data_IF_969703205624
#
_entry.id   IF_969703205624
#
_cell.length_a   1.000
_cell.length_b   1.000
_cell.length_c   1.000
_cell.angle_alpha   90.00
_cell.angle_beta   90.00
_cell.angle_gamma   90.00
#
_symmetry.space_group_name_H-M   'P 1'
#
loop_
_entity.id
_entity.type
_entity.pdbx_description
1 polymer ?
#
# COMPACT_ATOMS: atom_id res chain seq x y z
N UNK A 1 10.16 -16.86 35.84
CA UNK A 1 10.11 -16.07 35.06
C UNK A 1 9.24 -16.66 34.01
N UNK A 2 8.06 -16.40 32.48
CA UNK A 2 7.34 -17.29 31.99
C UNK A 2 6.65 -16.20 31.06
N UNK A 3 5.68 -16.69 29.96
CA UNK A 3 4.57 -15.75 29.21
C UNK A 3 2.96 -16.50 30.05
N UNK A 4 2.73 -15.50 29.58
CA UNK A 4 0.96 -15.63 29.75
C UNK A 4 0.29 -15.71 28.12
N UNK A 5 -0.52 -16.92 27.75
CA UNK A 5 -1.09 -16.80 26.30
C UNK A 5 -2.41 -16.36 26.72
N UNK A 6 -3.06 -16.03 25.79
CA UNK A 6 -4.63 -16.15 26.22
C UNK A 6 -5.45 -15.37 24.54
N UNK A 7 -6.77 -16.10 24.26
CA UNK A 7 -7.59 -16.46 23.03
C UNK A 7 -8.03 -14.94 23.21
N UNK A 8 -7.64 -14.10 21.82
CA UNK A 8 -8.11 -12.94 21.50
C UNK A 8 -9.35 -13.16 20.70
N UNK A 9 -10.26 -12.43 20.71
CA UNK A 9 -11.66 -12.18 20.02
C UNK A 9 -11.87 -10.87 20.36
N UNK A 10 -12.22 -10.16 18.71
CA UNK A 10 -12.48 -8.73 18.58
C UNK A 10 -11.28 -8.12 18.65
N UNK A 11 -9.88 -8.19 18.98
CA UNK A 11 -9.01 -7.70 19.17
C UNK A 11 -9.22 -7.33 21.27
N UNK A 12 -9.64 -8.62 21.56
CA UNK A 12 -10.13 -8.56 22.96
C UNK A 12 -9.69 -9.67 23.52
N UNK A 13 -8.53 -9.77 24.67
CA UNK A 13 -8.39 -10.78 25.44
C UNK A 13 -9.91 -11.61 26.32
N UNK A 14 -9.74 -12.68 25.78
CA UNK A 14 -11.12 -13.64 26.20
C UNK A 14 -10.56 -13.77 27.89
N UNK A 15 -11.31 -13.78 28.53
CA UNK A 15 -10.69 -13.97 30.44
C UNK A 15 -11.05 -15.11 30.45
N UNK A 16 -10.04 -16.17 31.49
CA UNK A 16 -10.69 -17.46 31.60
C UNK A 16 -9.57 -18.24 30.41
N UNK A 17 -9.04 -17.57 29.60
CA UNK A 17 -8.32 -18.49 28.49
C UNK A 17 -6.92 -18.74 28.83
N UNK A 18 -6.06 -17.91 29.81
CA UNK A 18 -4.76 -18.03 29.99
C UNK A 18 -4.32 -18.93 30.25
N UNK A 19 -3.66 -19.17 29.85
CA UNK A 19 -1.94 -20.25 29.78
C UNK A 19 -0.66 -19.91 29.88
N UNK A 20 -0.38 -20.51 30.94
CA UNK A 20 1.12 -20.13 31.25
C UNK A 20 2.15 -20.67 31.02
N UNK A 21 3.13 -20.16 30.38
CA UNK A 21 4.21 -21.35 29.64
C UNK A 21 5.86 -20.65 30.52
N UNK A 22 6.33 -21.70 31.29
CA UNK A 22 7.48 -21.21 32.08
C UNK A 22 9.10 -21.26 30.85
N UNK A 23 9.39 -20.37 30.62
CA UNK A 23 10.40 -19.73 30.05
C UNK A 23 11.07 -18.62 30.35
N UNK A 24 12.71 -18.35 29.55
CA UNK A 24 13.41 -17.50 30.02
C UNK A 24 13.86 -16.43 29.25
N UNK A 25 12.90 -17.05 27.84
CA UNK A 25 13.41 -16.24 26.79
C UNK A 25 12.05 -16.63 25.85
N UNK A 26 11.71 -15.54 25.13
CA UNK A 26 10.70 -15.55 24.04
C UNK A 26 10.90 -14.66 22.74
N UNK A 27 11.38 -15.74 21.78
CA UNK A 27 11.43 -15.70 20.23
C UNK A 27 9.98 -15.00 19.48
N UNK A 28 9.65 -13.62 19.08
CA UNK A 28 9.19 -13.38 18.72
C UNK A 28 8.86 -13.55 16.78
N UNK A 29 8.29 -13.89 16.45
CA UNK A 29 7.72 -13.79 15.00
C UNK A 29 6.84 -13.64 14.17
N UNK A 30 5.99 -12.80 14.39
CA UNK A 30 4.63 -12.22 14.14
C UNK A 30 4.76 -11.17 12.98
N UNK A 31 5.21 -11.41 12.12
CA UNK A 31 5.33 -10.63 10.78
C UNK A 31 6.28 -9.57 10.96
N UNK A 32 6.23 -8.88 9.94
CA UNK A 32 7.03 -7.38 9.30
C UNK A 32 6.64 -6.19 10.10
N UNK A 33 6.99 -4.97 10.52
CA UNK A 33 6.60 -3.82 10.48
C UNK A 33 7.40 -3.07 9.27
N UNK A 34 6.78 -1.99 8.77
CA UNK A 34 7.90 -1.10 8.07
C UNK A 34 8.68 -0.60 9.43
N UNK A 35 9.84 -0.13 8.97
CA UNK A 35 10.93 0.50 10.10
C UNK A 35 10.73 1.86 9.40
N UNK A 36 10.07 2.77 9.76
CA UNK A 36 10.22 4.14 9.36
C UNK A 36 10.51 5.62 11.09
N UNK A 37 11.80 4.72 11.57
CA UNK A 37 11.83 6.06 12.31
C UNK A 37 12.40 7.21 11.74
N UNK A 38 13.34 6.89 11.17
CA UNK A 38 14.51 7.72 10.06
C UNK A 38 13.79 8.89 9.16
N UNK A 39 12.36 8.47 9.05
CA UNK A 39 11.76 8.70 7.75
C UNK A 39 10.77 9.66 8.64
N UNK A 40 10.55 9.39 9.73
CA UNK A 40 9.33 10.09 10.97
C UNK A 40 10.34 11.39 11.02
N UNK A 41 11.68 10.92 11.80
CA UNK A 41 12.09 12.28 12.28
C UNK A 41 12.60 13.43 10.95
N UNK A 42 12.71 12.45 10.43
CA UNK A 42 12.79 13.58 8.71
C UNK A 42 11.66 14.33 8.19
N UNK A 43 10.19 14.09 9.05
CA UNK A 43 9.22 14.43 8.66
C UNK A 43 8.49 14.16 7.68
N UNK A 44 8.79 12.70 7.12
CA UNK A 44 8.00 12.03 5.81
C UNK A 44 6.37 11.48 7.06
N UNK A 45 5.26 11.96 6.04
CA UNK A 45 4.22 11.67 5.64
C UNK A 45 3.82 10.22 6.08
N UNK A 46 3.53 9.33 6.90
CA UNK A 46 3.42 8.08 6.96
C UNK A 46 1.86 7.37 7.05
N UNK A 47 1.32 6.51 6.04
CA UNK A 47 0.09 6.33 5.93
C UNK A 47 -0.30 5.11 7.40
N UNK A 48 -1.48 5.69 8.10
CA UNK A 48 -1.45 4.64 8.99
C UNK A 48 -1.99 3.53 9.20
N UNK A 49 -2.00 3.08 7.96
CA UNK A 49 -2.76 1.53 7.85
C UNK A 49 -1.32 0.52 7.12
N UNK A 50 -0.46 1.25 6.62
CA UNK A 50 0.47 0.77 6.26
C UNK A 50 1.95 1.19 7.69
N UNK A 51 1.44 1.81 8.51
CA UNK A 51 3.12 2.64 8.90
C UNK A 51 4.00 2.53 7.97
N UNK A 52 3.97 2.44 6.56
CA UNK A 52 5.01 3.60 5.44
C UNK A 52 4.88 4.63 4.95
N UNK A 53 5.74 5.35 4.25
CA UNK A 53 5.59 6.35 3.58
C UNK A 53 4.18 6.65 2.88
N UNK A 54 3.75 7.58 2.75
CA UNK A 54 3.02 8.38 1.75
C UNK A 54 3.67 8.95 0.74
N UNK A 55 3.22 7.87 -0.74
CA UNK A 55 4.32 8.00 -1.82
C UNK A 55 2.90 8.50 -3.32
N UNK A 56 3.66 9.10 -4.14
CA UNK A 56 2.80 9.30 -4.99
C UNK A 56 3.35 8.69 -6.34
N UNK A 57 2.87 8.09 -7.02
CA UNK A 57 3.07 7.28 -8.69
C UNK A 57 4.74 7.15 -8.73
N UNK A 58 5.38 7.83 -8.35
CA UNK A 58 6.71 7.77 -8.65
C UNK A 58 7.62 7.08 -7.31
N UNK A 59 6.69 7.22 -6.01
CA UNK A 59 7.10 6.52 -5.62
C UNK A 59 7.71 7.62 -4.35
N UNK A 60 7.93 8.64 -4.75
CA UNK A 60 8.26 10.17 -3.76
C UNK A 60 7.27 10.58 -2.76
N UNK A 61 7.93 10.75 -1.71
CA UNK A 61 7.29 11.20 -0.15
C UNK A 61 6.47 12.27 -0.65
N UNK A 62 6.07 13.40 0.53
CA UNK A 62 6.02 14.39 0.77
C UNK A 62 7.07 15.26 0.52
N UNK A 63 8.64 14.88 0.68
CA UNK A 63 9.31 15.67 0.59
C UNK A 63 10.29 15.76 -0.65
N UNK A 64 10.53 16.28 -0.98
CA UNK A 64 10.68 16.18 -2.64
C UNK A 64 12.31 15.85 -2.85
N UNK A 65 12.37 14.93 -3.52
CA UNK A 65 13.94 13.92 -3.56
C UNK A 65 13.90 12.98 -2.65
N UNK A 66 12.88 12.69 -1.91
CA UNK A 66 12.66 11.39 -1.16
C UNK A 66 12.07 10.57 -1.74
N UNK A 67 12.03 9.16 -2.10
CA UNK A 67 11.76 8.02 -2.13
C UNK A 67 11.94 6.88 -1.48
N UNK A 68 10.75 6.29 -1.20
CA UNK A 68 10.31 4.92 -0.68
C UNK A 68 10.26 3.81 -1.31
N UNK A 69 10.34 2.64 -1.37
CA UNK A 69 10.43 1.34 -1.65
C UNK A 69 10.54 -0.14 -0.54
N UNK A 70 10.20 -1.23 -1.48
CA UNK A 70 10.37 -2.37 -0.67
C UNK A 70 9.61 -2.24 1.29
N UNK A 71 9.91 -2.81 1.87
CA UNK A 71 9.13 -3.53 3.09
C UNK A 71 8.99 -1.92 4.09
N UNK A 72 10.01 -1.26 3.88
CA UNK A 72 9.84 -0.03 4.65
C UNK A 72 8.63 1.02 4.07
N UNK A 73 8.27 0.53 2.84
CA UNK A 73 7.46 1.55 2.28
C UNK A 73 5.84 0.78 2.69
N UNK A 74 5.57 -0.71 2.19
CA UNK A 74 4.61 -1.21 2.70
C UNK A 74 4.77 -3.11 2.73
N UNK A 75 4.61 -3.94 3.59
CA UNK A 75 5.40 -5.30 3.78
C UNK A 75 4.88 -6.29 2.40
N UNK A 76 5.78 -6.76 1.58
CA UNK A 76 5.60 -7.40 0.61
C UNK A 76 5.41 -8.89 0.97
N UNK A 77 4.98 -9.77 -0.15
CA UNK A 77 4.93 -11.30 0.39
C UNK A 77 5.84 -11.46 -0.71
N UNK A 78 6.45 -11.46 -1.66
CA UNK A 78 6.76 -11.89 -2.57
C UNK A 78 8.46 -10.85 -2.59
N UNK A 79 9.88 -11.01 -2.52
CA UNK A 79 10.94 -10.66 -2.89
C UNK A 79 10.54 -9.96 -4.47
N UNK A 80 10.10 -10.51 -5.56
CA UNK A 80 10.10 -10.17 -7.29
C UNK A 80 9.46 -8.65 -6.96
N UNK A 81 8.25 -8.34 -6.22
CA UNK A 81 7.67 -7.22 -5.65
C UNK A 81 8.46 -6.41 -5.47
N UNK A 82 9.40 -6.75 -4.29
CA UNK A 82 10.16 -5.64 -3.58
C UNK A 82 11.10 -5.11 -4.68
N UNK A 83 12.06 -5.88 -5.35
CA UNK A 83 12.76 -5.46 -6.65
C UNK A 83 12.43 -4.70 -7.64
N UNK A 84 10.72 -5.33 -8.37
CA UNK A 84 10.22 -4.40 -9.56
C UNK A 84 10.05 -2.72 -8.45
N UNK A 85 9.79 -2.78 -7.45
CA UNK A 85 9.23 -1.21 -6.45
C UNK A 85 10.70 -1.06 -6.45
N UNK A 86 11.67 -1.46 -6.20
CA UNK A 86 12.69 -0.51 -5.63
C UNK A 86 13.57 -0.05 -7.20
N UNK A 87 13.36 -0.87 -8.35
CA UNK A 87 13.81 -0.63 -9.67
C UNK A 87 13.30 0.92 -9.93
N UNK A 88 12.01 0.56 -10.17
CA UNK A 88 11.32 2.09 -10.28
C UNK A 88 11.56 3.33 -9.17
N UNK A 89 11.69 2.98 -8.06
CA UNK A 89 11.89 4.01 -7.15
C UNK A 89 13.10 4.73 -7.80
N UNK A 90 14.38 3.54 -8.71
CA UNK A 90 15.41 4.32 -8.56
C UNK A 90 15.79 4.96 -10.06
N UNK A 91 14.79 4.56 -10.68
CA UNK A 91 14.75 5.16 -12.12
C UNK A 91 14.07 6.73 -11.90
N UNK A 92 12.95 6.39 -11.16
CA UNK A 92 12.43 7.77 -10.74
C UNK A 92 13.03 8.67 -10.43
N UNK A 93 14.15 7.82 -9.12
CA UNK A 93 14.77 9.56 -8.34
C UNK A 93 16.02 9.85 -9.81
N UNK A 94 16.69 9.11 -10.31
CA UNK A 94 17.18 9.36 -11.62
C UNK A 94 16.86 10.36 -12.37
N UNK A 95 15.67 10.13 -12.94
CA UNK A 95 14.56 11.43 -13.20
C UNK A 95 14.60 12.52 -12.58
N UNK A 96 13.95 12.61 -11.37
CA UNK A 96 13.83 13.11 -10.48
C UNK A 96 15.60 14.25 -10.84
N UNK A 97 16.48 13.67 -10.51
CA UNK A 97 17.81 14.46 -10.62
C UNK A 97 18.06 14.77 -11.64
N UNK A 98 18.31 14.28 -12.85
CA UNK A 98 18.05 14.79 -14.18
C UNK A 98 16.65 15.91 -14.73
N UNK A 99 15.76 15.90 -14.22
CA UNK A 99 14.58 16.51 -14.64
C UNK A 99 14.49 18.17 -13.31
N UNK A 100 15.63 18.21 -12.68
CA UNK A 100 15.90 19.46 -11.60
C UNK A 100 14.98 19.63 -10.81
N UNK A 101 14.10 18.29 -10.27
CA UNK A 101 13.26 18.27 -9.40
C UNK A 101 11.65 17.57 -9.64
N UNK A 102 10.88 17.71 -8.67
CA UNK A 102 9.54 17.29 -8.75
C UNK A 102 9.49 18.07 -9.78
N UNK A 103 8.01 17.52 -10.77
CA UNK A 103 7.33 17.77 -11.64
C UNK A 103 6.17 18.41 -10.41
N UNK A 104 5.32 19.69 -11.09
CA UNK A 104 4.21 20.00 -10.56
C UNK A 104 3.08 19.33 -11.64
N UNK A 105 2.17 19.20 -11.11
CA UNK A 105 0.59 18.73 -11.66
C UNK A 105 -0.24 18.69 -10.95
N UNK A 106 -1.47 18.29 -11.62
CA UNK A 106 -2.68 18.10 -10.85
C UNK A 106 -2.49 16.71 -9.93
N UNK A 107 -2.57 16.45 -8.25
CA UNK A 107 -2.54 14.92 -7.64
C UNK A 107 -4.38 14.92 -7.31
N UNK A 108 -4.44 13.46 -7.44
CA UNK A 108 -5.33 12.43 -7.48
C UNK A 108 -5.51 11.88 -6.13
N UNK A 109 -6.05 12.14 -5.02
CA UNK A 109 -5.86 10.76 -4.09
C UNK A 109 -6.44 9.26 -4.67
N UNK A 110 -5.73 8.55 -4.18
CA UNK A 110 -6.27 7.19 -4.29
C UNK A 110 -7.24 6.73 -2.92
N UNK A 111 -8.16 6.69 -3.26
CA UNK A 111 -9.06 6.17 -2.07
C UNK A 111 -9.57 4.58 -2.13
N UNK A 112 -9.79 3.87 -1.12
CA UNK A 112 -9.61 2.74 -0.61
C UNK A 112 -11.21 2.39 -0.25
N UNK A 113 -11.85 1.70 -0.99
CA UNK A 113 -13.43 1.35 -0.79
C UNK A 113 -13.77 -0.31 -0.33
N UNK A 114 -15.08 -0.88 0.14
CA UNK A 114 -15.68 -2.09 -0.23
C UNK A 114 -14.27 -2.85 0.16
N UNK A 115 -14.01 -3.08 1.21
CA UNK A 115 -12.87 -4.03 1.68
C UNK A 115 -11.66 -4.19 1.34
N UNK A 116 -11.10 -2.86 0.03
CA UNK A 116 -9.95 -2.42 0.24
C UNK A 116 -9.15 -1.67 1.34
N UNK A 117 -7.80 -2.31 1.59
CA UNK A 117 -7.49 -2.09 3.08
C UNK A 117 -6.19 -0.93 2.92
N UNK A 118 -5.78 -0.74 2.29
CA UNK A 118 -4.79 0.40 1.58
C UNK A 118 -4.47 0.28 0.17
N UNK A 119 -3.92 1.51 -0.48
CA UNK A 119 -3.14 1.41 -1.67
C UNK A 119 -1.96 2.17 -1.30
N UNK A 120 -1.22 1.45 -2.47
CA UNK A 120 0.18 2.23 -2.87
C UNK A 120 0.28 2.29 -4.44
N UNK A 121 0.05 3.44 -4.96
CA UNK A 121 0.59 5.04 -4.53
C UNK A 121 -1.12 5.56 -3.65
N UNK A 122 -0.66 6.31 -2.41
CA UNK A 122 -1.50 7.24 -2.06
C UNK A 122 -2.51 8.18 -2.55
N UNK A 123 -1.57 8.86 -3.87
CA UNK A 123 -1.82 10.15 -4.55
C UNK A 123 -1.24 9.61 -6.18
N UNK A 124 -1.43 10.11 -7.11
CA UNK A 124 -1.24 10.01 -8.34
C UNK A 124 -1.34 11.72 -9.00
N UNK A 125 -0.05 12.15 -9.79
CA UNK A 125 0.01 13.00 -10.22
C UNK A 125 -0.06 12.62 -12.24
N UNK A 126 -1.27 12.90 -12.73
CA UNK A 126 -1.85 11.70 -13.77
C UNK A 126 -1.20 12.51 -15.27
N UNK A 127 -0.27 13.82 -15.38
CA UNK A 127 0.82 14.50 -15.98
C UNK A 127 1.93 14.51 -15.70
N UNK A 128 1.96 13.41 -14.78
CA UNK A 128 3.61 13.25 -14.10
C UNK A 128 3.96 11.98 -14.41
N UNK A 129 2.93 11.45 -14.44
CA UNK A 129 3.19 9.59 -14.92
C UNK A 129 3.56 9.27 -16.20
N UNK A 130 4.53 8.79 -16.15
CA UNK A 130 5.14 8.09 -17.43
C UNK A 130 3.72 6.89 -17.99
N UNK A 131 4.30 6.00 -18.72
CA UNK A 131 2.74 5.47 -19.68
C UNK A 131 2.15 4.53 -18.94
N UNK A 132 2.63 4.02 -17.46
CA UNK A 132 1.64 3.04 -16.71
C UNK A 132 1.91 3.37 -15.30
N UNK A 133 0.74 3.33 -14.68
CA UNK A 133 0.68 3.56 -12.76
C UNK A 133 0.55 2.39 -12.40
N UNK A 134 1.10 2.13 -11.69
CA UNK A 134 1.04 0.15 -10.78
C UNK A 134 0.03 0.83 -9.31
N UNK A 135 -0.79 0.23 -9.33
CA UNK A 135 -1.45 0.38 -8.07
C UNK A 135 -1.64 -1.04 -7.25
N UNK A 136 -0.97 -0.83 -5.90
CA UNK A 136 -0.79 -2.51 -5.29
C UNK A 136 -1.64 -2.15 -3.69
N UNK A 137 -2.36 -3.16 -3.51
CA UNK A 137 -3.13 -2.91 -2.29
C UNK A 137 -3.52 -4.09 -1.75
N UNK A 138 -3.58 -4.50 -0.67
CA UNK A 138 -4.40 -5.30 0.23
C UNK A 138 -5.97 -5.07 0.66
N UNK A 139 -5.84 -6.23 0.91
CA UNK A 139 -7.97 -6.63 1.05
C UNK A 139 -8.05 -6.59 2.62
N UNK A 140 -8.92 -5.81 3.14
CA UNK A 140 -9.17 -6.48 4.53
C UNK A 140 -9.50 -7.86 5.11
N UNK A 141 -10.17 -8.84 4.10
CA UNK A 141 -10.84 -9.59 4.34
C UNK A 141 -10.74 -10.52 3.33
N UNK A 142 -11.28 -11.71 3.45
CA UNK A 142 -11.13 -13.06 2.50
C UNK A 142 -12.51 -12.74 1.94
N UNK A 143 -12.39 -12.43 0.43
CA UNK A 143 -13.28 -12.39 -0.07
C UNK A 143 -13.56 -13.39 -1.15
N UNK A 144 -14.78 -13.74 -1.64
CA UNK A 144 -15.36 -14.88 -2.48
C UNK A 144 -15.81 -14.30 -3.92
N UNK A 145 -15.33 -14.14 -5.56
CA UNK A 145 -16.25 -14.13 -6.53
C UNK A 145 -16.44 -12.54 -6.12
N UNK A 146 -15.45 -11.84 -6.49
CA UNK A 146 -15.56 -10.11 -6.36
C UNK A 146 -14.73 -9.41 -7.58
N UNK A 147 -14.95 -8.67 -7.79
CA UNK A 147 -14.13 -8.15 -8.64
C UNK A 147 -13.56 -6.58 -8.31
N UNK A 148 -12.51 -6.46 -8.75
CA UNK A 148 -11.33 -5.84 -8.29
C UNK A 148 -12.24 -4.31 -9.16
N UNK A 149 -12.54 -3.17 -9.41
CA UNK A 149 -12.71 -1.87 -9.73
C UNK A 149 -12.04 -1.09 -9.26
N UNK A 150 -11.60 -0.18 -10.45
CA UNK A 150 -10.62 0.96 -10.70
C UNK A 150 -11.74 2.08 -10.90
N UNK A 151 -11.86 3.02 -10.08
CA UNK A 151 -12.77 4.61 -10.86
C UNK A 151 -12.01 5.53 -10.48
N UNK A 152 -12.01 6.37 -12.09
CA UNK A 152 -11.83 8.17 -11.61
C UNK A 152 -12.89 8.94 -11.83
N UNK A 153 -13.22 9.31 -10.69
CA UNK A 153 -14.65 9.92 -10.65
C UNK A 153 -15.36 8.79 -10.53
N UNK A 154 -16.77 9.03 -12.03
CA UNK A 154 -17.39 8.20 -11.93
C UNK A 154 -17.54 6.90 -12.46
N UNK A 155 -16.27 7.57 -13.80
CA UNK A 155 -15.74 6.44 -14.77
C UNK A 155 -15.23 4.80 -14.33
N UNK A 156 -15.46 4.03 -14.54
CA UNK A 156 -15.05 2.61 -14.33
C UNK A 156 -13.82 2.74 -15.24
N UNK A 157 -12.65 2.47 -15.05
CA UNK A 157 -11.50 2.84 -16.14
C UNK A 157 -10.41 1.00 -15.55
N UNK A 158 -10.99 0.23 -14.65
CA UNK A 158 -10.21 -1.09 -14.69
C UNK A 158 -11.40 -1.71 -13.84
N UNK A 159 -11.50 -3.07 -14.56
CA UNK A 159 -12.51 -4.61 -13.97
C UNK A 159 -11.62 -5.64 -14.29
N UNK A 160 -11.76 -6.26 -13.11
CA UNK A 160 -11.08 -7.63 -13.29
C UNK A 160 -11.77 -8.43 -11.90
N UNK A 161 -12.04 -9.90 -13.04
CA UNK A 161 -12.82 -10.47 -11.50
C UNK A 161 -11.48 -11.75 -10.60
N UNK A 162 -11.86 -11.63 -9.48
CA UNK A 162 -10.99 -12.59 -8.69
C UNK A 162 -11.80 -13.80 -7.78
N UNK A 163 -11.90 -14.71 -8.18
CA UNK A 163 -12.63 -16.11 -7.73
C UNK A 163 -12.00 -16.25 -6.68
N UNK A 164 -11.13 -15.42 -5.57
CA UNK A 164 -10.45 -15.22 -3.85
C UNK A 164 -10.01 -14.31 -4.12
N UNK A 165 -10.22 -13.63 -2.69
CA UNK A 165 -8.94 -12.26 -2.42
C UNK A 165 -8.49 -12.61 -1.04
N UNK A 166 -7.79 -12.31 -0.41
CA UNK A 166 -6.76 -12.60 0.72
C UNK A 166 -5.82 -11.65 1.20
N UNK A 167 -6.22 -11.51 2.85
CA UNK A 167 -5.38 -9.97 3.36
C UNK A 167 -3.69 -10.45 2.87
N UNK A 168 -3.46 -11.47 3.26
CA UNK A 168 -1.70 -12.16 2.81
C UNK A 168 -1.22 -12.18 1.89
N UNK A 169 -2.56 -11.71 0.15
CA UNK A 169 -1.47 -11.42 -1.03
C UNK A 169 -2.06 -9.95 -1.37
N UNK A 170 -0.94 -9.58 -2.16
CA UNK A 170 -0.40 -8.67 -2.36
C UNK A 170 -1.47 -8.65 -3.83
N UNK A 171 -2.69 -7.72 -3.94
CA UNK A 171 -2.64 -7.29 -5.52
C UNK A 171 -2.64 -6.00 -5.93
N UNK A 172 -2.14 -6.47 -7.56
CA UNK A 172 -1.56 -5.31 -8.79
C UNK A 172 -3.01 -4.96 -9.61
N UNK A 173 -2.53 -3.91 -9.55
CA UNK A 173 -3.73 -3.11 -10.85
C UNK A 173 -2.72 -2.31 -11.83
N UNK A 174 -2.04 -2.76 -13.03
CA UNK A 174 -1.79 -1.38 -13.43
C UNK A 174 -2.62 -1.16 -14.93
N UNK A 175 -2.24 0.49 -14.57
CA UNK A 175 -3.39 1.39 -15.15
C UNK A 175 -2.21 2.01 -16.27
N UNK A 176 -3.09 2.46 -17.44
CA UNK A 176 -2.18 3.23 -18.24
C UNK A 176 -2.77 4.60 -17.94
N UNK A 177 -1.65 5.74 -17.76
CA UNK A 177 -2.15 6.89 -17.51
C UNK A 177 -2.75 7.62 -18.18
N UNK A 178 -3.03 7.38 -19.52
CA UNK A 178 -3.91 8.13 -20.32
C UNK A 178 -5.34 8.04 -19.73
N UNK A 179 -5.42 7.03 -18.79
CA UNK A 179 -6.77 6.70 -18.47
C UNK A 179 -6.96 7.42 -17.01
N UNK A 180 -5.85 7.56 -16.68
CA UNK A 180 -6.08 8.90 -15.40
C UNK A 180 -6.21 10.17 -15.63
N UNK A 181 -5.89 10.84 -16.42
CA UNK A 181 -5.72 12.38 -17.36
C UNK A 181 -7.05 13.18 -18.14
N UNK A 182 -8.11 12.45 -17.55
CA UNK A 182 -9.67 12.37 -17.64
C UNK A 182 -10.27 13.46 -16.27
N UNK A 183 -11.99 13.91 -16.76
CA UNK A 183 -12.06 14.50 -14.91
C UNK A 183 -12.67 13.76 -14.07
N UNK A 184 -12.48 14.24 -12.88
CA UNK A 184 -12.64 13.28 -11.94
C UNK A 184 -11.76 14.17 -10.52
N UNK A 185 -11.85 13.66 -9.73
CA UNK A 185 -11.25 14.45 -8.03
C UNK A 185 -10.64 13.65 -7.25
N UNK A 186 -10.51 12.44 -7.67
CA UNK A 186 -9.83 11.03 -7.09
C UNK A 186 -9.94 10.25 -7.68
N UNK A 187 -9.24 8.75 -7.79
CA UNK A 187 -8.87 7.59 -8.25
C UNK A 187 -9.43 6.70 -6.84
N UNK A 188 -10.39 5.76 -7.20
CA UNK A 188 -10.99 5.23 -6.21
C UNK A 188 -10.73 3.53 -6.34
N UNK A 189 -9.98 2.60 -5.67
CA UNK A 189 -9.89 1.18 -5.98
C UNK A 189 -11.13 0.13 -5.08
N UNK A 190 -11.72 -0.48 -5.15
CA UNK A 190 -13.24 -0.98 -4.78
C UNK A 190 -13.16 -2.22 -4.86
N UNK A 191 -13.59 -3.48 -4.14
CA UNK A 191 -14.43 -4.76 -4.54
C UNK A 191 -15.77 -4.47 -4.84
N UNK A 192 -16.24 -4.82 -6.06
CA UNK A 192 -17.56 -4.87 -6.14
C UNK A 192 -18.29 -6.50 -6.65
N UNK A 193 -19.49 -6.81 -6.77
CA UNK A 193 -19.89 -7.99 -6.74
C UNK A 193 -19.37 -8.74 -8.12
N UNK A 194 -19.09 -10.09 -8.74
CA UNK A 194 -18.35 -10.36 -9.29
C UNK A 194 -19.25 -11.00 -10.66
#
# INVERSE_FOLDING_TARGET
TGITLARVENGKTVPGTEEHYDCDTLLLSCGLLPENELSRAAGVALNPVTGGPAVNESLETNLPGVFAAGNVLHVHDLVDYVSEEAAAAGEHAAAYIAGGGAAAGRTLPVRCENGVRYTVPTTIRPDCAGDTVTLRFRVGGVYKNKKIAVYRGTDCIYSRKRPVLAPGEMETVRLKAELLRGPGDAVTVTLEEG
#
